data_IF_124958427349
#
_entry.id   IF_124958427349
#
_cell.length_a   1.000
_cell.length_b   1.000
_cell.length_c   1.000
_cell.angle_alpha   90.00
_cell.angle_beta   90.00
_cell.angle_gamma   90.00
#
_symmetry.space_group_name_H-M   'P 1'
#
loop_
_entity.id
_entity.type
_entity.pdbx_description
1 polymer ?
#
# COMPACT_ATOMS: atom_id res chain seq x y z
N UNK A 1 -41.59 0.30 -80.49
CA UNK A 1 -43.50 0.70 -79.63
C UNK A 1 -42.74 0.90 -78.35
N UNK A 2 -42.72 2.23 -77.99
CA UNK A 2 -43.29 3.19 -76.92
C UNK A 2 -43.79 2.35 -75.65
N UNK A 3 -43.72 3.10 -74.62
CA UNK A 3 -43.30 4.24 -74.05
C UNK A 3 -42.36 4.42 -72.51
N UNK A 4 -42.14 5.58 -72.63
CA UNK A 4 -42.34 6.28 -71.07
C UNK A 4 -42.93 6.67 -70.08
N UNK A 5 -42.20 5.95 -69.15
CA UNK A 5 -43.03 6.75 -68.03
C UNK A 5 -42.16 6.79 -66.42
N UNK A 6 -41.66 8.54 -66.15
CA UNK A 6 -40.79 9.03 -64.97
C UNK A 6 -41.72 8.72 -63.85
N UNK A 7 -41.40 8.43 -62.62
CA UNK A 7 -41.74 8.56 -61.59
C UNK A 7 -40.64 8.97 -60.65
N UNK A 8 -40.80 10.05 -60.31
CA UNK A 8 -39.89 11.07 -58.86
C UNK A 8 -40.05 9.82 -57.69
N UNK A 9 -38.98 9.84 -56.86
CA UNK A 9 -39.11 8.89 -55.82
C UNK A 9 -38.00 9.87 -54.90
N UNK A 10 -38.64 10.95 -54.06
CA UNK A 10 -38.39 11.34 -52.89
C UNK A 10 -37.34 10.71 -52.09
N UNK A 11 -35.94 11.22 -52.20
CA UNK A 11 -34.96 10.92 -50.69
C UNK A 11 -35.97 11.88 -49.73
N UNK A 12 -36.21 10.81 -48.76
CA UNK A 12 -36.12 10.80 -47.60
C UNK A 12 -35.21 10.48 -46.61
N UNK A 13 -34.43 11.48 -46.49
CA UNK A 13 -33.30 11.94 -45.50
C UNK A 13 -33.80 11.21 -43.85
N UNK A 14 -33.23 9.61 -43.10
CA UNK A 14 -33.52 9.24 -42.01
C UNK A 14 -32.16 9.87 -41.22
N UNK A 15 -32.53 10.84 -40.43
CA UNK A 15 -31.57 11.38 -39.73
C UNK A 15 -30.99 10.02 -38.18
N UNK A 16 -30.65 9.65 -38.53
CA UNK A 16 -30.12 8.70 -37.44
C UNK A 16 -29.69 9.60 -36.00
N UNK A 17 -30.34 9.94 -35.00
CA UNK A 17 -30.53 10.54 -33.83
C UNK A 17 -29.47 9.11 -33.09
N UNK A 18 -28.07 9.87 -33.34
CA UNK A 18 -27.19 9.30 -32.44
C UNK A 18 -27.24 9.48 -30.58
N UNK A 19 -28.63 8.72 -30.36
CA UNK A 19 -28.33 8.70 -28.51
C UNK A 19 -27.51 8.75 -28.01
N UNK A 20 -26.29 9.10 -27.55
CA UNK A 20 -25.16 9.39 -26.80
C UNK A 20 -25.55 8.49 -25.55
N UNK A 21 -25.45 7.41 -25.18
CA UNK A 21 -25.00 7.10 -23.80
C UNK A 21 -24.45 8.14 -23.08
N UNK A 22 -25.26 9.22 -22.61
CA UNK A 22 -25.08 9.64 -21.33
C UNK A 22 -24.46 8.78 -20.32
N UNK A 23 -23.33 8.55 -19.93
CA UNK A 23 -22.99 7.69 -18.69
C UNK A 23 -23.05 8.30 -17.65
N UNK A 24 -24.05 7.41 -17.02
CA UNK A 24 -24.35 8.15 -15.93
C UNK A 24 -23.34 8.81 -14.90
N UNK A 25 -23.20 10.08 -14.99
CA UNK A 25 -21.71 10.60 -13.73
C UNK A 25 -22.37 10.44 -12.54
N UNK A 26 -21.41 9.48 -11.82
CA UNK A 26 -21.74 9.00 -10.49
C UNK A 26 -21.76 10.58 -9.94
N UNK A 27 -22.74 10.67 -8.89
CA UNK A 27 -23.26 12.20 -7.81
C UNK A 27 -21.74 12.61 -7.87
N UNK A 28 -21.33 13.64 -8.04
CA UNK A 28 -20.15 14.45 -7.76
C UNK A 28 -19.91 15.21 -6.49
N UNK A 29 -21.04 15.54 -5.52
CA UNK A 29 -21.36 16.40 -4.93
C UNK A 29 -22.29 15.29 -3.72
N UNK A 30 -21.51 14.99 -2.67
CA UNK A 30 -22.21 14.75 -1.24
C UNK A 30 -23.01 15.49 -0.71
N UNK A 31 -24.37 15.34 -0.85
CA UNK A 31 -25.44 16.19 -0.45
C UNK A 31 -25.96 16.45 0.96
N UNK A 32 -26.10 18.13 0.81
CA UNK A 32 -26.11 18.57 1.98
C UNK A 32 -24.57 18.94 2.61
N UNK A 33 -24.63 19.50 4.31
CA UNK A 33 -23.17 19.53 4.82
C UNK A 33 -22.48 18.82 5.70
N UNK A 34 -23.21 17.16 5.74
CA UNK A 34 -22.93 15.79 6.20
C UNK A 34 -21.94 15.43 5.73
N UNK A 35 -21.00 15.01 5.69
CA UNK A 35 -19.54 13.94 4.87
C UNK A 35 -19.30 12.87 5.62
N UNK A 36 -19.70 11.78 5.30
CA UNK A 36 -18.75 10.52 5.79
C UNK A 36 -17.64 9.96 5.04
N UNK A 37 -16.63 9.74 6.08
CA UNK A 37 -15.32 9.21 5.39
C UNK A 37 -15.42 7.59 6.46
N UNK A 38 -15.39 7.15 4.89
CA UNK A 38 -15.57 5.25 5.70
C UNK A 38 -13.89 4.70 5.49
N UNK A 39 -13.40 3.69 6.85
CA UNK A 39 -12.27 3.47 6.94
C UNK A 39 -12.63 1.67 6.92
N UNK A 40 -12.02 1.07 5.94
CA UNK A 40 -12.06 -0.54 5.57
C UNK A 40 -10.71 -1.28 6.51
N UNK A 41 -10.30 -2.14 7.34
CA UNK A 41 -9.25 -2.68 7.91
C UNK A 41 -9.49 -4.01 8.44
N UNK A 42 -8.92 -5.22 8.49
CA UNK A 42 -8.80 -6.02 9.27
C UNK A 42 -9.12 -5.79 10.76
N UNK A 43 -10.09 -6.19 11.08
CA UNK A 43 -10.22 -5.90 12.92
C UNK A 43 -9.84 -6.69 13.74
N UNK A 44 -9.75 -7.97 13.20
CA UNK A 44 -9.73 -9.40 13.68
C UNK A 44 -8.88 -10.10 13.32
N UNK A 45 -8.38 -11.13 14.19
CA UNK A 45 -6.63 -12.05 14.10
C UNK A 45 -5.71 -11.47 13.93
N UNK A 46 -4.28 -11.63 12.83
CA UNK A 46 -3.18 -11.33 13.20
C UNK A 46 -3.08 -9.72 12.76
N UNK A 47 -4.05 -8.88 11.74
CA UNK A 47 -3.64 -7.43 11.17
C UNK A 47 -4.17 -7.02 12.47
N UNK A 48 -5.22 -7.31 13.65
CA UNK A 48 -6.04 -6.16 14.52
C UNK A 48 -5.27 -5.45 14.88
N UNK A 49 -4.17 -5.63 15.67
CA UNK A 49 -3.07 -4.43 16.70
C UNK A 49 -2.68 -3.19 15.80
N UNK A 50 -2.09 -3.69 14.06
CA UNK A 50 -1.83 -2.75 13.14
C UNK A 50 -2.95 -2.08 13.06
N UNK A 51 -4.29 -2.61 12.87
CA UNK A 51 -5.78 -1.88 12.32
C UNK A 51 -6.07 -1.18 13.13
N UNK A 52 -5.75 -1.27 15.24
CA UNK A 52 -6.70 -0.78 15.75
C UNK A 52 -5.50 0.79 16.10
N UNK A 53 -4.54 0.53 15.08
CA UNK A 53 -3.14 1.65 15.52
C UNK A 53 -3.77 2.70 14.61
N UNK A 54 -4.13 2.05 13.17
CA UNK A 54 -4.61 2.59 11.89
C UNK A 54 -5.95 3.50 12.55
N UNK A 55 -6.91 3.25 12.89
CA UNK A 55 -8.00 3.17 13.06
C UNK A 55 -8.46 4.49 14.52
N UNK A 56 -7.32 4.35 15.41
CA UNK A 56 -7.19 4.88 16.25
C UNK A 56 -6.35 6.56 15.82
N UNK A 57 -5.57 6.07 15.43
CA UNK A 57 -4.73 7.57 14.35
C UNK A 57 -5.97 8.06 14.07
N UNK A 58 -6.66 7.67 12.93
CA UNK A 58 -7.80 8.30 11.95
C UNK A 58 -8.76 9.29 12.80
N UNK A 59 -9.23 8.21 14.10
CA UNK A 59 -10.31 8.68 15.16
C UNK A 59 -9.70 9.76 16.12
N UNK A 60 -8.43 10.13 16.02
CA UNK A 60 -7.60 11.11 16.99
C UNK A 60 -7.89 12.63 15.85
N UNK A 61 -7.24 12.03 14.67
CA UNK A 61 -6.94 13.25 13.54
C UNK A 61 -8.49 14.07 13.87
N UNK A 62 -9.87 13.17 13.49
CA UNK A 62 -10.85 14.11 13.03
C UNK A 62 -11.27 14.29 14.83
N UNK A 63 -10.93 13.76 15.67
CA UNK A 63 -10.78 14.51 16.72
C UNK A 63 -10.68 15.42 17.31
N UNK A 64 -9.39 15.99 16.96
CA UNK A 64 -8.40 17.03 17.08
C UNK A 64 -9.40 18.39 15.78
N UNK A 65 -10.11 17.73 14.75
CA UNK A 65 -10.23 18.92 13.87
C UNK A 65 -11.92 19.59 14.51
N UNK A 66 -12.48 18.33 15.63
CA UNK A 66 -13.67 18.81 16.03
C UNK A 66 -14.65 18.13 15.08
N UNK A 67 -14.61 17.16 14.74
CA UNK A 67 -15.88 16.18 13.76
C UNK A 67 -16.12 17.30 12.46
N UNK A 68 -15.42 18.17 12.48
CA UNK A 68 -16.13 19.24 11.33
C UNK A 68 -15.03 19.90 10.25
N UNK A 69 -15.14 20.60 9.05
CA UNK A 69 -14.14 21.53 8.38
C UNK A 69 -14.61 22.10 7.71
N UNK A 70 -14.67 23.74 8.61
CA UNK A 70 -15.87 25.03 8.46
C UNK A 70 -17.53 24.50 8.77
N UNK A 71 -18.16 24.69 7.38
CA UNK A 71 -19.41 24.45 7.97
C UNK A 71 -20.03 22.88 7.94
N UNK A 72 -19.24 22.27 7.19
CA UNK A 72 -19.41 20.73 7.03
C UNK A 72 -18.96 19.93 7.97
N UNK A 73 -19.97 19.07 8.34
CA UNK A 73 -19.95 17.93 9.58
C UNK A 73 -19.60 16.72 8.91
N UNK A 74 -18.06 15.87 9.67
CA UNK A 74 -17.25 14.60 8.85
C UNK A 74 -17.52 13.76 9.94
N UNK A 75 -18.87 12.63 9.39
CA UNK A 75 -18.58 11.24 9.90
C UNK A 75 -17.52 10.61 10.11
N UNK A 76 -17.65 9.64 10.30
CA UNK A 76 -16.49 8.56 10.60
C UNK A 76 -16.91 6.81 10.67
N UNK A 77 -16.97 5.92 9.65
CA UNK A 77 -17.43 5.03 9.73
C UNK A 77 -16.07 3.81 9.45
N UNK A 78 -16.23 2.84 10.72
CA UNK A 78 -14.87 2.43 10.17
C UNK A 78 -15.72 0.59 10.07
N UNK A 79 -15.32 -0.06 8.91
CA UNK A 79 -15.85 -1.65 8.72
C UNK A 79 -15.06 -2.32 8.98
N UNK A 80 -14.74 -3.74 8.75
CA UNK A 80 -14.08 -4.71 9.27
C UNK A 80 -14.42 -5.86 8.03
N UNK A 81 -13.21 -5.79 7.51
CA UNK A 81 -13.21 -6.48 6.23
C UNK A 81 -12.00 -7.89 6.65
N UNK A 82 -11.98 -8.40 7.83
CA UNK A 82 -11.92 -9.11 8.31
C UNK A 82 -12.35 -10.71 8.06
N UNK A 83 -11.79 -12.09 7.43
CA UNK A 83 -12.60 -13.01 7.73
C UNK A 83 -13.09 -13.24 8.65
N UNK A 84 -14.15 -13.85 9.57
CA UNK A 84 -14.43 -14.41 10.53
C UNK A 84 -14.52 -15.68 11.06
N UNK A 85 -13.60 -16.46 10.21
CA UNK A 85 -13.18 -17.72 10.76
C UNK A 85 -11.37 -17.63 11.54
N UNK A 86 -10.67 -16.73 10.98
CA UNK A 86 -9.43 -16.67 10.87
C UNK A 86 -8.59 -15.09 10.97
N UNK A 87 -9.39 -14.19 10.63
CA UNK A 87 -9.42 -12.59 10.60
C UNK A 87 -8.34 -12.51 9.75
N UNK A 88 -7.90 -12.86 8.86
CA UNK A 88 -6.80 -12.94 7.81
C UNK A 88 -7.71 -11.83 6.81
N UNK A 89 -7.57 -11.05 5.97
CA UNK A 89 -8.47 -9.83 5.04
C UNK A 89 -9.05 -10.71 4.05
N UNK A 90 -10.96 -10.67 4.03
CA UNK A 90 -11.52 -10.86 3.52
C UNK A 90 -11.65 -10.69 1.97
N UNK A 91 -11.43 -10.81 0.50
CA UNK A 91 -11.71 -10.48 -0.71
C UNK A 91 -13.39 -9.75 -0.43
N UNK A 92 -14.04 -10.77 -0.14
CA UNK A 92 -15.35 -10.60 -0.48
C UNK A 92 -15.98 -9.27 0.87
N UNK A 93 -15.71 -9.48 2.08
CA UNK A 93 -16.10 -8.44 2.88
C UNK A 93 -15.20 -6.85 2.86
N UNK A 94 -13.83 -6.95 2.27
CA UNK A 94 -13.15 -5.75 1.47
C UNK A 94 -14.39 -5.56 0.07
N UNK A 95 -14.59 -6.35 -0.87
CA UNK A 95 -15.73 -6.01 -1.87
C UNK A 95 -17.00 -5.27 -1.43
N UNK A 96 -17.61 -5.97 -0.07
CA UNK A 96 -18.91 -5.13 0.46
C UNK A 96 -18.39 -4.31 1.26
N UNK A 97 -17.44 -3.68 1.64
CA UNK A 97 -16.97 -2.78 2.39
C UNK A 97 -17.25 -1.38 1.12
N UNK A 98 -16.19 -1.77 0.15
CA UNK A 98 -16.02 -0.87 -0.78
C UNK A 98 -17.54 -0.63 -1.63
N UNK A 99 -18.00 -1.22 -1.55
CA UNK A 99 -19.42 -1.13 -2.41
C UNK A 99 -20.59 -0.02 -1.74
N UNK A 100 -20.71 -0.88 -0.04
CA UNK A 100 -20.81 0.12 1.09
C UNK A 100 -20.64 1.53 1.03
N UNK A 101 -19.45 1.78 0.89
CA UNK A 101 -19.13 3.08 0.83
C UNK A 101 -19.04 3.81 -0.17
N UNK A 102 -19.04 3.15 -1.60
CA UNK A 102 -19.45 3.94 -2.93
C UNK A 102 -21.27 3.99 -2.74
N UNK A 103 -22.09 3.47 -2.36
CA UNK A 103 -23.39 3.32 -2.17
C UNK A 103 -24.29 4.28 -1.65
N UNK A 104 -22.96 5.13 -0.64
CA UNK A 104 -23.51 6.50 0.97
C UNK A 104 -23.48 7.56 -0.27
N UNK A 105 -24.62 8.36 -0.59
CA UNK A 105 -24.12 9.37 -1.14
C UNK A 105 -23.05 10.67 -0.51
N UNK A 106 -23.26 10.38 0.88
CA UNK A 106 -22.20 11.64 1.63
C UNK A 106 -21.45 10.98 1.49
N UNK A 107 -20.35 9.98 1.36
CA UNK A 107 -19.17 9.74 1.01
C UNK A 107 -17.92 10.09 0.60
N UNK A 108 -17.40 10.91 1.44
CA UNK A 108 -15.84 12.15 0.58
C UNK A 108 -14.71 11.21 0.44
N UNK A 109 -14.34 10.29 1.44
CA UNK A 109 -13.39 9.34 1.25
C UNK A 109 -13.51 8.80 1.70
N UNK A 110 -12.52 7.35 1.23
CA UNK A 110 -12.29 6.11 1.49
C UNK A 110 -10.80 6.11 2.34
N UNK A 111 -10.75 5.63 3.23
CA UNK A 111 -9.34 5.29 4.17
C UNK A 111 -9.10 3.82 4.30
N UNK A 112 -8.08 2.77 2.96
CA UNK A 112 -8.47 1.56 2.96
C UNK A 112 -7.71 1.45 1.59
N UNK A 113 -7.24 -0.20 1.38
CA UNK A 113 -7.14 -1.04 2.75
C UNK A 113 -5.95 -1.33 2.90
N UNK A 114 -5.37 -2.40 4.13
CA UNK A 114 -4.68 -2.75 4.40
C UNK A 114 -4.08 -4.13 3.55
N UNK A 115 -2.80 -3.94 2.65
CA UNK A 115 -2.31 -4.24 2.22
C UNK A 115 -3.20 -4.19 0.63
N UNK A 116 -1.93 -4.24 -0.12
CA UNK A 116 -1.81 -4.55 -1.94
C UNK A 116 -3.47 -5.23 -2.41
N UNK A 117 -3.50 -6.50 -1.86
CA UNK A 117 -4.80 -7.41 -2.19
C UNK A 117 -5.84 -6.64 -2.03
N UNK A 118 -6.40 -6.07 -1.14
CA UNK A 118 -7.37 -5.26 -0.29
C UNK A 118 -7.38 -4.12 -1.61
N UNK A 119 -6.79 -3.21 -1.81
CA UNK A 119 -6.73 -2.29 -2.53
C UNK A 119 -7.04 -2.65 -3.97
N UNK A 120 -6.53 -3.36 -4.66
CA UNK A 120 -6.75 -3.60 -5.90
C UNK A 120 -8.35 -4.24 -5.91
N UNK A 121 -9.00 -4.80 -5.15
CA UNK A 121 -10.01 -5.27 -5.18
C UNK A 121 -11.13 -3.60 -4.88
N UNK A 122 -11.13 -3.23 -3.78
CA UNK A 122 -11.87 -1.84 -3.59
C UNK A 122 -11.91 -0.81 -4.30
N UNK A 123 -10.64 -0.42 -4.68
CA UNK A 123 -9.82 0.71 -5.74
C UNK A 123 -11.04 0.57 -6.99
N UNK A 124 -11.17 -0.33 -7.74
CA UNK A 124 -12.22 -0.08 -9.21
C UNK A 124 -13.14 0.05 -8.89
N UNK A 125 -14.28 -0.18 -7.58
CA UNK A 125 -14.95 -0.03 -6.81
C UNK A 125 -15.53 1.63 -6.57
N UNK A 126 -14.74 2.08 -5.57
CA UNK A 126 -14.39 3.61 -5.42
C UNK A 126 -14.23 4.82 -6.03
N UNK A 127 -13.34 3.97 -7.12
CA UNK A 127 -13.71 4.97 -8.65
C UNK A 127 -14.40 5.31 -9.71
N UNK A 128 -14.83 3.57 -9.45
CA UNK A 128 -16.05 4.10 -10.00
C UNK A 128 -17.21 4.81 -9.66
N UNK A 129 -16.97 5.36 -7.86
CA UNK A 129 -17.88 5.97 -7.31
C UNK A 129 -17.41 7.39 -7.48
N UNK A 130 -15.88 7.78 -8.04
CA UNK A 130 -15.54 9.10 -8.17
C UNK A 130 -15.00 9.54 -6.71
N UNK A 131 -14.64 8.77 -5.41
CA UNK A 131 -14.02 8.77 -4.63
C UNK A 131 -12.69 8.55 -4.17
N UNK A 132 -12.23 9.75 -3.79
CA UNK A 132 -11.10 9.58 -3.16
C UNK A 132 -10.66 8.31 -2.33
N UNK A 133 -9.69 7.51 -2.57
CA UNK A 133 -9.07 6.50 -1.76
C UNK A 133 -7.47 6.88 -1.13
N UNK A 134 -7.57 6.82 0.26
CA UNK A 134 -6.37 6.88 0.53
C UNK A 134 -5.58 5.68 1.26
N UNK A 135 -4.56 5.01 0.80
CA UNK A 135 -4.35 3.80 1.55
C UNK A 135 -3.23 4.27 2.85
N UNK A 136 -3.47 3.75 4.02
CA UNK A 136 -2.42 3.76 4.91
C UNK A 136 -1.04 2.97 4.55
N UNK A 137 -1.41 1.58 3.66
CA UNK A 137 -0.19 0.68 3.74
C UNK A 137 -0.71 -0.31 2.33
N UNK A 138 -0.49 0.23 1.13
CA UNK A 138 -0.53 -0.79 -0.32
C UNK A 138 0.41 -0.52 -1.45
N UNK A 139 1.78 -1.19 -0.98
CA UNK A 139 3.30 -0.39 -1.74
C UNK A 139 3.02 -1.32 -3.33
N UNK A 140 1.89 -1.96 -3.38
CA UNK A 140 2.15 -2.43 -5.15
C UNK A 140 2.34 -1.61 -6.34
N UNK A 141 3.15 -2.13 -6.58
CA UNK A 141 3.91 -0.94 -7.96
C UNK A 141 2.48 -0.51 -8.86
N UNK A 142 1.76 -1.75 -9.15
CA UNK A 142 0.96 -1.47 -10.41
C UNK A 142 -0.18 -0.54 -9.85
N UNK A 143 -0.42 -0.67 -8.76
CA UNK A 143 -1.88 0.45 -8.40
C UNK A 143 -1.28 1.95 -8.55
N UNK A 144 -0.63 2.37 -8.93
CA UNK A 144 0.24 3.92 -9.25
C UNK A 144 1.41 3.75 -10.84
N UNK A 145 1.95 2.26 -11.22
CA UNK A 145 2.68 2.56 -12.18
C UNK A 145 2.44 1.08 -13.38
N UNK A 146 2.32 1.72 -14.27
CA UNK A 146 2.84 0.55 -15.32
C UNK A 146 4.24 -0.34 -15.63
N UNK A 147 5.37 -0.24 -15.01
CA UNK A 147 6.60 -0.26 -14.75
C UNK A 147 6.62 -1.75 -13.75
N UNK A 148 6.80 -2.63 -14.83
CA UNK A 148 7.24 -4.07 -13.80
C UNK A 148 5.89 -4.21 -13.04
N UNK A 149 4.73 -3.75 -13.71
CA UNK A 149 3.24 -4.54 -12.90
C UNK A 149 2.79 -5.53 -13.63
N UNK A 150 1.58 -6.04 -13.37
CA UNK A 150 0.43 -6.68 -14.51
C UNK A 150 0.13 -6.08 -15.92
N UNK A 151 -0.63 -6.93 -16.31
CA UNK A 151 -1.01 -6.50 -17.63
C UNK A 151 -2.26 -5.66 -17.30
N UNK A 152 -2.20 -4.63 -18.21
CA UNK A 152 -3.56 -3.26 -18.21
C UNK A 152 -3.11 -2.59 -16.52
N UNK A 153 -2.26 -3.02 -15.96
CA UNK A 153 -1.79 -2.25 -14.90
C UNK A 153 -1.25 -0.92 -14.67
N UNK A 154 -1.81 0.16 -14.88
CA UNK A 154 -2.82 0.44 -13.24
C UNK A 154 -4.26 0.87 -13.82
N UNK A 155 -4.44 0.97 -15.42
CA UNK A 155 -5.37 0.81 -15.89
C UNK A 155 -6.64 0.44 -15.79
N UNK A 156 -6.69 -0.92 -15.21
CA UNK A 156 -7.61 -2.06 -14.91
C UNK A 156 -8.36 -1.30 -13.27
N UNK A 157 -7.16 -0.85 -12.68
CA UNK A 157 -8.07 -0.22 -11.21
C UNK A 157 -8.95 1.19 -10.88
N UNK A 158 -8.72 1.79 -12.34
CA UNK A 158 -9.55 3.28 -12.64
C UNK A 158 -10.43 3.20 -14.03
N UNK A 159 -11.37 2.14 -13.76
CA UNK A 159 -12.31 2.45 -14.58
C UNK A 159 -13.16 3.64 -15.27
N UNK A 160 -13.00 4.97 -14.39
CA UNK A 160 -13.19 6.43 -15.24
C UNK A 160 -11.79 6.83 -15.59
N UNK A 161 -10.83 6.40 -15.51
CA UNK A 161 -9.58 7.01 -16.51
C UNK A 161 -9.33 7.99 -15.66
N UNK A 162 -9.82 8.33 -14.36
CA UNK A 162 -9.03 9.31 -13.62
C UNK A 162 -8.34 8.35 -12.61
N UNK A 163 -7.03 9.43 -11.54
CA UNK A 163 -6.49 9.13 -10.53
C UNK A 163 -7.08 9.36 -9.34
N UNK A 164 -7.65 8.26 -9.02
CA UNK A 164 -8.21 8.67 -6.82
C UNK A 164 -8.09 7.96 -6.39
N UNK A 165 -6.74 7.56 -6.09
CA UNK A 165 -5.87 6.67 -5.43
C UNK A 165 -4.59 7.10 -4.87
N UNK A 166 -4.59 7.32 -3.16
CA UNK A 166 -2.95 7.50 -2.79
C UNK A 166 -2.58 6.77 -1.70
N UNK A 167 -1.30 6.73 -1.89
CA UNK A 167 -0.74 5.76 -0.55
C UNK A 167 0.03 6.83 0.03
N UNK A 168 0.40 6.40 1.26
CA UNK A 168 0.85 7.49 2.11
C UNK A 168 2.50 6.93 2.72
N UNK A 169 2.61 5.27 2.25
CA UNK A 169 3.96 4.88 2.69
C UNK A 169 4.97 5.14 1.32
N UNK A 170 5.89 4.56 1.64
CA UNK A 170 6.96 4.09 0.18
C UNK A 170 6.38 2.99 -0.77
N UNK A 171 6.54 2.90 -2.05
CA UNK A 171 5.60 1.61 -2.51
C UNK A 171 7.07 0.87 -2.86
N UNK A 172 6.94 -0.65 -3.65
CA UNK A 172 7.77 -1.07 -3.85
C UNK A 172 9.48 -0.72 -4.66
N UNK A 173 9.06 0.27 -5.75
CA UNK A 173 10.10 0.95 -6.49
C UNK A 173 11.28 1.28 -4.67
N UNK A 174 11.07 1.98 -4.17
CA UNK A 174 11.31 2.38 -2.74
C UNK A 174 12.22 1.52 -1.45
N UNK A 175 11.12 0.40 -1.55
CA UNK A 175 11.98 -0.83 -0.65
C UNK A 175 12.88 -1.42 -1.76
N UNK A 176 12.88 -1.74 -3.17
CA UNK A 176 13.59 -2.50 -3.97
C UNK A 176 15.11 -1.79 -4.00
N UNK A 177 14.98 -0.60 -4.24
CA UNK A 177 15.96 0.68 -3.66
C UNK A 177 16.73 0.18 -2.42
N UNK A 178 15.93 0.16 -1.12
CA UNK A 178 16.75 0.10 0.18
C UNK A 178 17.10 -1.28 0.15
N UNK A 179 16.94 -2.31 -0.68
CA UNK A 179 16.77 -3.75 -0.07
C UNK A 179 18.45 -3.81 -0.96
N UNK A 180 17.97 -3.26 -2.62
CA UNK A 180 20.02 -2.69 -2.94
C UNK A 180 20.86 -1.99 -2.32
N UNK A 181 20.68 -1.20 -1.68
CA UNK A 181 21.58 -0.31 -0.70
C UNK A 181 21.86 -1.06 0.31
N UNK A 182 21.00 -1.61 1.30
CA UNK A 182 21.44 -3.11 1.98
C UNK A 182 22.55 -3.92 2.06
N UNK A 183 21.83 -4.45 0.87
CA UNK A 183 22.88 -5.40 0.19
C UNK A 183 24.07 -4.57 -0.25
N UNK A 184 24.15 -3.62 -0.59
CA UNK A 184 25.49 -3.05 -0.71
C UNK A 184 26.62 -2.78 0.44
N UNK A 185 25.85 -2.03 1.60
CA UNK A 185 26.54 -1.76 3.10
C UNK A 185 26.74 -2.83 3.47
N UNK A 186 25.99 -4.31 3.57
CA UNK A 186 26.43 -5.58 3.58
C UNK A 186 27.68 -6.53 3.27
N UNK A 187 28.12 -5.47 2.22
CA UNK A 187 29.37 -6.07 0.89
C UNK A 187 28.79 -7.02 0.20
N UNK A 188 27.50 -7.55 0.04
CA UNK A 188 27.30 -8.71 -0.80
C UNK A 188 27.39 -8.14 -1.92
N UNK A 189 28.08 -9.37 -2.70
CA UNK A 189 28.54 -9.37 -4.47
C UNK A 189 27.58 -10.18 -5.37
N UNK A 190 26.77 -11.24 -4.43
CA UNK A 190 26.14 -12.41 -5.23
C UNK A 190 24.48 -12.54 -4.32
N UNK A 191 23.46 -12.01 -5.23
CA UNK A 191 22.41 -12.71 -4.37
C UNK A 191 21.44 -13.54 -5.28
N UNK A 192 20.60 -14.54 -4.70
CA UNK A 192 19.67 -15.51 -5.12
C UNK A 192 18.04 -14.44 -4.76
N UNK A 193 17.96 -14.23 -5.38
CA UNK A 193 16.06 -13.38 -5.38
C UNK A 193 15.35 -15.02 -5.59
N UNK A 194 14.06 -14.72 -4.75
CA UNK A 194 13.10 -15.91 -4.69
C UNK A 194 11.94 -15.16 -3.64
N UNK A 195 10.59 -15.29 -5.41
CA UNK A 195 9.38 -14.73 -4.61
C UNK A 195 8.15 -15.88 -4.64
N UNK A 196 7.45 -15.96 -3.62
CA UNK A 196 6.45 -17.02 -3.35
C UNK A 196 5.33 -16.90 -4.36
N UNK A 197 5.40 -16.62 -5.45
CA UNK A 197 4.16 -16.22 -6.54
C UNK A 197 3.02 -15.68 -6.49
N UNK A 198 3.01 -14.56 -5.44
CA UNK A 198 1.56 -13.35 -4.99
C UNK A 198 2.18 -12.96 -5.98
N UNK A 199 1.19 -12.65 -6.56
CA UNK A 199 0.87 -11.17 -7.91
C UNK A 199 1.41 -10.07 -7.36
N UNK A 200 1.71 -9.76 -6.00
CA UNK A 200 1.92 -8.17 -5.71
C UNK A 200 3.23 -8.24 -5.28
N UNK A 201 3.83 -9.66 -4.89
CA UNK A 201 5.58 -9.29 -4.32
C UNK A 201 5.94 -9.81 -5.74
N UNK A 202 5.88 -10.67 -6.71
CA UNK A 202 6.41 -11.24 -7.43
C UNK A 202 6.97 -9.70 -8.89
N UNK A 203 6.33 -8.36 -8.71
CA UNK A 203 6.92 -7.40 -9.38
C UNK A 203 8.23 -6.82 -8.55
N UNK A 204 7.81 -7.16 -7.22
CA UNK A 204 8.92 -6.73 -5.94
C UNK A 204 10.12 -7.47 -6.52
N UNK A 205 10.39 -8.38 -6.00
CA UNK A 205 11.55 -9.16 -6.47
C UNK A 205 11.83 -9.09 -7.68
N UNK A 206 10.93 -8.88 -8.71
CA UNK A 206 11.95 -8.28 -10.34
C UNK A 206 12.80 -6.78 -10.02
N UNK A 207 11.69 -5.90 -9.72
CA UNK A 207 12.43 -4.62 -9.72
C UNK A 207 13.45 -4.59 -8.42
N UNK A 208 13.38 -5.27 -7.56
CA UNK A 208 14.58 -5.51 -6.47
C UNK A 208 15.86 -6.35 -7.45
N UNK A 209 15.75 -7.65 -8.01
CA UNK A 209 17.06 -8.02 -8.83
C UNK A 209 17.06 -6.95 -9.90
N UNK A 210 16.79 -6.23 -10.39
CA UNK A 210 16.93 -5.05 -11.23
C UNK A 210 18.19 -4.14 -10.49
N UNK A 211 17.35 -3.65 -9.52
CA UNK A 211 18.41 -2.48 -8.61
C UNK A 211 19.70 -3.31 -8.20
N UNK A 212 19.36 -4.39 -7.63
CA UNK A 212 20.66 -5.11 -7.11
C UNK A 212 21.18 -4.96 -8.48
N UNK A 213 21.67 -5.68 -9.55
CA UNK A 213 22.05 -5.62 -10.55
C UNK A 213 22.37 -4.03 -10.98
N UNK A 214 21.85 -3.61 -11.13
CA UNK A 214 22.32 -1.64 -11.48
C UNK A 214 23.25 -1.45 -10.14
N UNK A 215 22.99 -1.92 -8.98
CA UNK A 215 23.82 -1.85 -7.68
C UNK A 215 25.27 -2.31 -8.00
N UNK A 216 25.21 -3.43 -9.07
CA UNK A 216 26.79 -3.70 -9.11
C UNK A 216 26.40 -5.04 -8.24
N UNK A 217 25.83 -5.81 -8.40
CA UNK A 217 25.79 -7.20 -7.62
C UNK A 217 24.89 -7.99 -8.35
N UNK A 218 25.81 -9.18 -8.40
CA UNK A 218 25.36 -10.24 -9.11
C UNK A 218 24.36 -10.82 -9.21
N UNK A 219 23.20 -10.88 -9.80
CA UNK A 219 21.90 -11.75 -9.39
C UNK A 219 22.61 -13.41 -9.87
N UNK A 220 22.84 -14.20 -9.06
CA UNK A 220 22.84 -15.36 -9.63
C UNK A 220 21.76 -16.12 -10.38
N UNK A 221 20.09 -16.21 -9.49
CA UNK A 221 19.40 -16.70 -9.84
C UNK A 221 18.20 -15.43 -9.84
N UNK A 222 16.53 -15.82 -10.22
CA UNK A 222 15.61 -15.44 -9.41
C UNK A 222 14.35 -16.92 -9.94
N UNK A 223 14.00 -17.19 -9.10
CA UNK A 223 12.98 -18.60 -8.59
C UNK A 223 11.83 -18.05 -8.59
N UNK A 224 10.61 -18.61 -8.18
CA UNK A 224 9.22 -18.29 -8.28
C UNK A 224 8.80 -19.30 -7.03
N UNK A 225 8.57 -19.72 -6.22
CA UNK A 225 8.16 -20.67 -5.69
C UNK A 225 6.93 -20.98 -4.52
N UNK A 226 6.71 -21.52 -4.89
CA UNK A 226 5.12 -21.84 -3.70
C UNK A 226 5.95 -22.18 -2.49
N UNK A 227 5.09 -21.57 -1.45
CA UNK A 227 5.61 -21.56 0.27
C UNK A 227 4.37 -22.04 1.17
N UNK A 228 4.00 -23.23 0.71
CA UNK A 228 3.10 -23.74 1.40
C UNK A 228 3.20 -24.16 3.12
N UNK A 229 2.49 -24.36 4.30
CA UNK A 229 3.16 -25.09 5.30
C UNK A 229 3.36 -26.31 4.78
N UNK A 230 4.20 -26.86 5.85
CA UNK A 230 4.85 -27.79 5.51
C UNK A 230 5.69 -28.93 4.09
N UNK A 231 5.86 -27.75 3.39
CA UNK A 231 6.39 -28.04 2.16
C UNK A 231 7.86 -28.06 2.56
N UNK A 232 8.70 -29.04 1.52
CA UNK A 232 10.10 -29.02 1.61
C UNK A 232 11.43 -28.25 1.06
N UNK A 233 12.11 -27.45 1.40
CA UNK A 233 12.89 -26.28 0.53
C UNK A 233 13.83 -27.41 -0.20
N UNK A 234 14.48 -28.36 0.52
CA UNK A 234 15.82 -29.27 0.03
C UNK A 234 16.14 -28.65 -1.27
N UNK A 235 15.74 -28.88 -2.18
CA UNK A 235 15.99 -28.57 -3.36
C UNK A 235 16.13 -26.99 -3.98
N UNK A 236 15.37 -26.41 -3.32
CA UNK A 236 15.63 -24.72 -3.39
C UNK A 236 17.12 -24.43 -2.63
N UNK A 237 17.33 -25.01 -1.61
CA UNK A 237 18.45 -24.60 -0.95
C UNK A 237 19.42 -25.22 -1.59
N UNK A 238 19.30 -26.59 -1.69
CA UNK A 238 20.69 -26.69 -2.84
C UNK A 238 21.30 -26.27 -4.08
N UNK A 239 20.01 -25.67 -4.99
CA UNK A 239 20.05 -24.11 -5.89
C UNK A 239 20.76 -22.86 -5.49
N UNK A 240 20.38 -22.15 -3.83
CA UNK A 240 21.13 -21.29 -3.69
C UNK A 240 22.35 -21.62 -3.35
N UNK A 241 22.75 -22.93 -2.22
CA UNK A 241 24.33 -23.48 -2.30
C UNK A 241 25.13 -23.32 -3.60
N UNK A 242 24.59 -24.38 -4.64
CA UNK A 242 25.34 -24.47 -5.82
C UNK A 242 25.47 -23.21 -6.30
N UNK A 243 24.68 -21.75 -6.33
CA UNK A 243 24.81 -20.29 -6.96
C UNK A 243 25.63 -19.70 -6.48
N UNK A 244 26.34 -20.35 -5.34
CA UNK A 244 27.43 -19.05 -4.63
C UNK A 244 27.26 -17.92 -4.23
N UNK A 245 25.42 -17.14 -3.84
CA UNK A 245 24.86 -16.25 -3.48
C UNK A 245 25.54 -15.90 -2.04
N UNK A 246 25.77 -14.50 -1.55
CA UNK A 246 26.09 -14.39 -0.41
C UNK A 246 24.68 -14.07 0.51
N UNK A 247 24.10 -13.77 0.10
CA UNK A 247 22.68 -13.26 0.26
C UNK A 247 21.47 -14.21 -0.32
N UNK A 248 20.09 -14.39 0.43
CA UNK A 248 18.99 -14.32 -0.47
C UNK A 248 17.82 -13.36 -0.25
N UNK A 249 17.34 -13.12 -0.87
CA UNK A 249 16.30 -11.86 -0.82
C UNK A 249 14.96 -12.70 -1.33
N UNK A 250 13.94 -12.46 -0.43
CA UNK A 250 12.72 -12.83 -0.59
C UNK A 250 11.54 -12.16 -0.65
N UNK A 251 11.05 -11.88 -1.68
CA UNK A 251 9.81 -11.20 -1.68
C UNK A 251 8.49 -12.21 -1.52
N UNK A 252 8.25 -12.08 -0.64
CA UNK A 252 6.85 -13.03 0.02
C UNK A 252 6.48 -12.65 1.38
N UNK A 253 5.06 -13.45 1.69
CA UNK A 253 4.17 -13.40 2.88
C UNK A 253 4.95 -14.24 3.93
N UNK A 254 5.37 -13.78 5.03
CA UNK A 254 5.79 -14.34 6.57
C UNK A 254 5.03 -15.70 7.10
N UNK A 255 4.09 -16.20 6.02
CA UNK A 255 3.84 -17.63 7.06
C UNK A 255 4.40 -18.72 6.43
N UNK A 256 4.02 -19.88 7.58
CA UNK A 256 4.74 -20.99 7.90
C UNK A 256 5.73 -21.62 6.96
N UNK A 257 5.60 -21.99 5.55
CA UNK A 257 6.73 -22.08 4.00
C UNK A 257 7.98 -21.33 4.10
N UNK A 258 7.52 -19.56 4.57
CA UNK A 258 8.79 -18.93 4.68
C UNK A 258 9.17 -19.27 5.88
N UNK A 259 8.82 -19.68 7.12
CA UNK A 259 9.63 -19.48 7.98
C UNK A 259 10.14 -21.08 8.13
N UNK A 260 10.00 -22.11 7.59
CA UNK A 260 10.54 -23.37 7.07
C UNK A 260 11.37 -23.27 6.07
N UNK A 261 11.70 -22.21 4.74
CA UNK A 261 13.04 -21.90 4.09
C UNK A 261 13.63 -21.60 4.61
N UNK A 262 13.09 -20.11 5.60
CA UNK A 262 14.21 -19.66 6.38
C UNK A 262 15.17 -20.64 6.96
N UNK A 263 14.61 -21.77 7.84
CA UNK A 263 15.57 -22.32 8.48
C UNK A 263 15.99 -23.47 7.99
N UNK A 264 16.00 -23.64 6.75
CA UNK A 264 16.46 -24.26 5.81
C UNK A 264 17.76 -23.78 5.14
N UNK A 265 17.76 -22.54 5.27
CA UNK A 265 18.95 -21.88 4.59
C UNK A 265 19.35 -22.20 5.18
N UNK A 266 19.15 -21.22 6.65
CA UNK A 266 20.14 -20.81 7.49
C UNK A 266 21.17 -22.33 8.31
N UNK A 267 19.96 -23.68 8.59
CA UNK A 267 20.75 -25.08 8.19
C UNK A 267 21.82 -25.11 7.63
N UNK A 268 21.87 -25.09 6.13
CA UNK A 268 22.55 -25.38 5.18
C UNK A 268 23.87 -24.34 4.90
N UNK A 269 23.76 -23.10 5.37
CA UNK A 269 24.34 -22.07 5.50
C UNK A 269 24.19 -20.86 6.75
N UNK A 270 25.20 -20.88 7.65
CA UNK A 270 24.36 -19.94 8.77
C UNK A 270 24.99 -18.53 8.77
N UNK A 271 25.93 -18.60 7.41
CA UNK A 271 26.19 -17.46 7.35
C UNK A 271 25.98 -16.45 6.09
N UNK A 272 25.33 -17.11 5.43
CA UNK A 272 23.93 -16.55 4.73
C UNK A 272 22.97 -15.40 4.90
N UNK A 273 22.72 -14.43 4.27
CA UNK A 273 22.53 -13.46 4.90
C UNK A 273 21.01 -13.57 4.01
N UNK A 274 20.06 -13.42 4.89
CA UNK A 274 18.60 -13.71 4.61
C UNK A 274 17.55 -11.87 4.33
N UNK A 275 17.10 -11.48 3.35
CA UNK A 275 16.46 -10.42 3.18
C UNK A 275 15.14 -11.01 3.09
N UNK A 276 14.52 -10.16 3.67
CA UNK A 276 12.62 -10.58 3.56
C UNK A 276 12.61 -8.85 3.35
N UNK A 277 10.85 -8.68 3.17
CA UNK A 277 10.31 -7.47 2.78
C UNK A 277 9.01 -7.45 3.85
N UNK A 278 8.70 -6.06 3.87
CA UNK A 278 7.89 -5.62 4.76
C UNK A 278 6.70 -6.42 5.28
N UNK A 279 6.67 -7.00 4.21
CA UNK A 279 5.05 -8.43 4.57
C UNK A 279 5.62 -9.42 5.51
N UNK A 280 7.14 -9.51 6.25
CA UNK A 280 7.21 -10.67 6.28
C UNK A 280 7.62 -9.84 8.44
N UNK A 281 7.44 -9.01 8.36
CA UNK A 281 8.06 -8.01 9.56
C UNK A 281 6.83 -8.08 11.12
N UNK A 282 5.40 -9.67 10.87
CA UNK A 282 5.03 -9.32 12.50
C UNK A 282 5.72 -10.65 12.63
N UNK A 283 5.04 -10.86 14.04
CA UNK A 283 5.92 -11.50 15.01
C UNK A 283 5.11 -13.36 14.77
N UNK A 284 4.50 -13.17 14.31
CA UNK A 284 4.26 -14.67 13.93
C UNK A 284 5.29 -15.39 12.91
N UNK A 285 5.96 -14.42 12.41
CA UNK A 285 7.05 -15.11 11.28
C UNK A 285 8.43 -14.96 12.14
N UNK A 286 8.75 -13.98 12.78
CA UNK A 286 10.17 -13.19 13.75
C UNK A 286 10.55 -14.44 14.59
N UNK A 287 9.20 -14.88 15.16
CA UNK A 287 9.48 -15.37 16.49
C UNK A 287 9.62 -17.01 16.23
N UNK A 288 9.60 -17.37 14.83
CA UNK A 288 9.11 -18.56 14.93
C UNK A 288 10.78 -19.02 14.06
N UNK A 289 11.23 -18.21 13.49
CA UNK A 289 12.56 -18.39 12.55
C UNK A 289 14.22 -18.77 13.48
N UNK A 290 13.98 -19.04 14.81
CA UNK A 290 15.33 -19.31 15.28
C UNK A 290 16.38 -18.82 15.29
N UNK A 291 17.31 -19.79 14.92
CA UNK A 291 18.78 -19.39 14.54
C UNK A 291 18.87 -18.87 13.57
N UNK A 292 18.15 -18.71 12.75
CA UNK A 292 18.33 -17.74 11.40
C UNK A 292 18.00 -16.38 11.62
N UNK A 293 17.21 -16.07 12.60
CA UNK A 293 17.38 -14.90 13.13
C UNK A 293 18.57 -14.03 13.23
N UNK A 294 19.73 -14.05 13.26
CA UNK A 294 21.53 -13.98 13.68
C UNK A 294 22.11 -13.06 11.98
N UNK A 295 21.19 -13.71 10.89
CA UNK A 295 21.31 -13.18 9.62
C UNK A 295 20.05 -12.51 8.95
N UNK A 296 18.86 -12.49 9.27
CA UNK A 296 17.43 -12.03 9.14
C UNK A 296 18.15 -10.26 8.82
N UNK A 297 17.49 -9.84 8.02
CA UNK A 297 17.26 -8.16 7.94
C UNK A 297 15.92 -8.30 7.21
N UNK A 298 14.89 -7.24 7.60
CA UNK A 298 13.66 -7.27 7.14
C UNK A 298 13.65 -5.45 6.53
N UNK A 299 12.88 -5.25 5.36
CA UNK A 299 12.74 -4.15 5.06
C UNK A 299 11.47 -3.26 5.53
N UNK A 300 10.93 -2.37 6.07
CA UNK A 300 10.05 -1.92 6.46
C UNK A 300 9.60 -0.37 5.75
N UNK A 301 8.07 -0.11 5.88
CA UNK A 301 8.52 1.54 5.42
C UNK A 301 8.48 2.51 6.95
N UNK A 302 7.96 1.80 8.03
CA UNK A 302 7.56 2.36 9.17
C UNK A 302 9.02 2.91 9.71
N UNK A 303 9.26 3.84 10.31
CA UNK A 303 10.66 4.19 10.76
C UNK A 303 10.66 4.01 12.33
N UNK A 304 11.79 3.95 12.92
CA UNK A 304 11.55 4.15 14.26
C UNK A 304 11.21 5.15 15.07
N UNK A 305 10.66 5.60 15.84
CA UNK A 305 9.57 6.18 16.32
C UNK A 305 10.68 7.68 16.41
N UNK A 306 12.11 7.53 17.04
CA UNK A 306 12.49 9.05 16.95
C UNK A 306 13.06 9.63 15.54
N UNK A 307 13.21 9.08 14.52
CA UNK A 307 12.86 9.47 13.29
C UNK A 307 12.38 10.46 12.52
N UNK A 308 10.69 10.06 12.91
CA UNK A 308 9.89 10.64 12.64
C UNK A 308 9.99 12.42 13.52
N UNK A 309 9.39 13.34 12.57
CA UNK A 309 9.23 14.81 12.98
C UNK A 309 8.37 15.09 14.43
N UNK A 310 9.12 15.77 15.43
CA UNK A 310 8.49 16.14 16.91
C UNK A 310 6.97 16.22 16.94
N UNK A 311 6.61 16.48 15.91
CA UNK A 311 4.40 16.23 15.53
C UNK A 311 4.40 14.96 15.90
N UNK A 312 4.79 13.40 15.68
CA UNK A 312 4.78 12.35 15.73
C UNK A 312 4.62 12.20 17.15
N UNK A 313 5.29 12.55 17.45
CA UNK A 313 5.83 12.22 19.39
C UNK A 313 4.47 12.85 19.69
N UNK A 314 3.77 13.88 19.79
CA UNK A 314 2.99 14.50 20.36
C UNK A 314 1.58 13.62 20.19
N UNK A 315 1.44 13.34 18.98
CA UNK A 315 0.80 12.59 18.33
C UNK A 315 0.46 10.91 18.88
N UNK A 316 1.98 10.29 18.55
CA UNK A 316 1.76 8.63 19.62
C UNK A 316 1.88 9.00 21.44
N UNK A 317 2.00 10.44 21.87
CA UNK A 317 1.73 10.43 22.95
C UNK A 317 0.09 10.40 23.55
N UNK A 318 -0.47 11.15 22.91
CA UNK A 318 -1.64 11.67 22.71
C UNK A 318 -2.65 10.67 22.13
N UNK A 319 -2.36 9.55 21.42
CA UNK A 319 -2.85 8.40 21.48
C UNK A 319 -2.87 7.46 22.37
N UNK A 320 -1.47 7.03 23.38
CA UNK A 320 -1.52 6.50 24.32
C UNK A 320 -2.65 7.06 25.45
N UNK A 321 -2.67 8.30 25.69
CA UNK A 321 -3.42 9.26 26.56
C UNK A 321 -5.07 8.62 26.74
N UNK A 322 -5.37 8.63 25.33
CA UNK A 322 -6.52 8.70 24.69
C UNK A 322 -7.23 6.88 24.91
N UNK A 323 -6.43 6.26 23.91
CA UNK A 323 -6.61 5.02 23.97
C UNK A 323 -5.67 3.54 24.61
N UNK A 324 -4.96 4.09 25.37
CA UNK A 324 -4.23 3.03 25.91
C UNK A 324 -3.40 2.08 25.11
N UNK A 325 -2.38 1.59 25.34
CA UNK A 325 -1.88 0.64 24.80
C UNK A 325 -0.61 0.93 23.82
N UNK A 326 0.11 0.45 22.86
CA UNK A 326 1.14 0.46 22.58
C UNK A 326 1.04 1.24 21.11
N UNK A 327 1.57 2.43 21.09
CA UNK A 327 1.44 3.89 19.92
C UNK A 327 2.61 3.22 19.01
N UNK A 328 2.83 2.75 17.78
CA UNK A 328 3.16 2.35 16.93
C UNK A 328 3.24 3.40 15.72
N UNK A 329 3.99 3.26 14.69
CA UNK A 329 4.11 4.06 13.50
C UNK A 329 2.48 3.70 12.76
N UNK A 330 1.53 2.84 12.62
CA UNK A 330 0.94 2.58 12.33
C UNK A 330 0.08 4.03 12.72
N UNK A 331 -0.59 3.73 14.14
CA UNK A 331 -0.85 5.00 14.29
C UNK A 331 -0.67 6.62 13.36
N UNK A 332 0.80 6.83 13.20
CA UNK A 332 1.22 8.03 12.32
C UNK A 332 0.41 8.04 11.02
N UNK A 333 0.61 6.69 10.65
CA UNK A 333 -0.60 6.83 8.88
C UNK A 333 -1.92 6.52 8.82
N UNK A 334 -2.42 6.12 9.63
CA UNK A 334 -4.29 6.57 10.28
C UNK A 334 -4.49 7.90 10.39
N UNK A 335 -3.89 8.58 11.12
CA UNK A 335 -3.43 10.06 11.37
C UNK A 335 -3.67 11.04 10.28
N UNK A 336 -2.25 10.69 9.65
CA UNK A 336 -2.20 11.66 8.29
C UNK A 336 -3.46 11.23 7.06
N UNK A 337 -3.66 10.13 7.06
CA UNK A 337 -4.61 9.14 5.68
C UNK A 337 -6.01 10.47 6.27
N UNK A 338 -6.32 10.48 7.51
CA UNK A 338 -7.25 10.68 8.12
C UNK A 338 -7.38 13.13 7.92
N UNK A 339 -6.12 13.06 8.44
CA UNK A 339 -5.87 14.75 8.68
C UNK A 339 -5.29 15.36 7.41
N UNK A 340 -4.63 14.57 6.01
CA UNK A 340 -4.88 15.21 4.64
C UNK A 340 -5.73 14.98 3.95
N UNK A 341 -6.87 14.07 4.32
CA UNK A 341 -8.34 14.77 3.92
C UNK A 341 -8.99 15.48 4.15
N UNK A 342 -9.15 15.62 5.00
CA UNK A 342 -9.98 16.86 6.38
C UNK A 342 -9.10 17.95 5.73
N UNK A 343 -7.42 18.24 5.31
CA UNK A 343 -6.90 19.02 4.80
C UNK A 343 -7.21 19.52 3.19
N UNK A 344 -7.60 18.40 2.55
CA UNK A 344 -8.12 18.76 1.31
C UNK A 344 -9.46 19.36 1.14
N UNK A 345 -10.81 18.29 2.18
CA UNK A 345 -11.46 19.05 1.96
C UNK A 345 -11.78 20.82 2.58
N UNK A 346 -10.90 21.28 3.42
CA UNK A 346 -10.63 22.26 3.88
C UNK A 346 -9.98 23.37 2.58
N UNK A 347 -9.12 22.92 1.65
CA UNK A 347 -8.57 23.14 0.77
C UNK A 347 -9.85 23.55 -0.57
N UNK A 348 -10.28 23.09 -0.30
CA UNK A 348 -11.57 22.58 -1.35
C UNK A 348 -12.58 24.04 -1.02
N UNK A 349 -12.54 23.91 0.37
CA UNK A 349 -13.44 25.60 0.45
C UNK A 349 -15.32 25.29 0.50
N UNK A 350 -15.74 26.60 -0.22
CA UNK A 350 -17.38 26.36 0.11
C UNK A 350 -17.50 24.95 -0.84
N UNK A 351 -16.63 23.94 -1.92
CA UNK A 351 -16.71 23.07 -2.63
C UNK A 351 -16.48 21.59 -1.66
N UNK A 352 -16.17 21.58 -0.71
CA UNK A 352 -15.83 20.84 0.36
C UNK A 352 -16.38 19.30 0.30
N UNK A 353 -17.95 19.25 0.09
CA UNK A 353 -18.21 18.39 -0.79
C UNK A 353 -18.91 17.59 -1.84
N UNK A 354 -17.65 18.43 -2.66
CA UNK A 354 -18.08 18.04 -4.18
C UNK A 354 -16.30 16.82 -4.09
N UNK A 355 -16.77 15.50 -4.36
CA UNK A 355 -15.75 14.87 -4.40
C UNK A 355 -14.53 15.43 -5.69
N UNK A 356 -15.11 15.42 -7.08
CA UNK A 356 -13.71 16.00 -7.34
C UNK A 356 -13.00 17.10 -7.20
N UNK A 357 -13.17 17.68 -6.41
CA UNK A 357 -12.57 18.96 -5.49
C UNK A 357 -12.45 18.60 -4.80
N UNK A 358 -12.81 17.46 -3.81
CA UNK A 358 -11.61 17.58 -3.37
C UNK A 358 -10.59 16.00 -3.69
N UNK A 359 -10.56 15.21 -4.34
CA UNK A 359 -9.53 14.70 -5.32
C UNK A 359 -8.27 15.85 -5.79
N UNK A 360 -8.87 16.70 -6.66
CA UNK A 360 -8.12 17.99 -7.17
C UNK A 360 -6.87 18.30 -6.01
N UNK A 361 -7.92 18.81 -4.93
CA UNK A 361 -6.90 19.07 -3.50
C UNK A 361 -6.14 18.24 -2.97
N UNK A 362 -6.22 16.90 -2.99
CA UNK A 362 -6.05 15.77 -2.14
C UNK A 362 -4.45 15.96 -3.37
N UNK A 363 -4.86 15.62 -4.64
CA UNK A 363 -3.49 15.66 -5.78
C UNK A 363 -2.73 16.95 -5.84
N UNK A 364 -3.22 17.75 -5.32
CA UNK A 364 -2.71 19.23 -5.05
C UNK A 364 -1.68 19.56 -4.27
N UNK A 365 -1.38 18.71 -3.18
CA UNK A 365 -0.37 18.28 -1.78
C UNK A 365 0.91 18.34 -2.39
N UNK A 366 1.39 19.73 -2.19
CA UNK A 366 3.00 19.94 -2.65
C UNK A 366 3.73 20.57 -1.15
N UNK A 367 4.86 19.59 -0.65
CA UNK A 367 5.82 19.77 0.48
C UNK A 367 5.44 19.92 1.83
N UNK A 368 3.71 19.17 2.05
CA UNK A 368 3.32 19.03 2.81
C UNK A 368 3.89 18.82 4.60
N UNK A 369 3.99 19.40 5.42
CA UNK A 369 4.49 19.48 6.86
C UNK A 369 3.50 18.09 7.17
N UNK A 370 3.56 16.62 7.72
CA UNK A 370 3.27 15.82 8.25
C UNK A 370 3.78 15.27 9.25
N UNK A 371 2.88 14.60 10.01
CA UNK A 371 3.72 13.39 11.23
C UNK A 371 4.63 12.14 10.62
N UNK A 372 4.38 12.39 9.25
CA UNK A 372 5.89 11.18 8.58
C UNK A 372 6.41 12.10 7.96
N UNK A 373 6.60 12.96 7.98
CA UNK A 373 7.87 13.50 7.56
C UNK A 373 6.87 15.02 6.18
N UNK A 374 8.23 15.20 5.55
CA UNK A 374 7.70 16.06 4.59
C UNK A 374 7.28 15.78 2.84
N UNK A 375 6.21 15.54 2.65
CA UNK A 375 5.77 14.91 1.09
C UNK A 375 5.02 15.99 -0.04
N UNK A 376 5.26 15.73 -1.25
CA UNK A 376 4.52 15.95 -1.83
C UNK A 376 3.46 14.60 -2.74
N UNK A 377 2.05 14.69 -3.12
CA UNK A 377 1.89 13.90 -4.09
C UNK A 377 1.93 13.52 -5.68
N UNK A 378 2.50 12.81 -6.54
CA UNK A 378 2.68 12.63 -7.51
C UNK A 378 1.01 12.38 -8.38
N UNK A 379 1.71 12.83 -9.67
CA UNK A 379 0.32 12.47 -9.99
C UNK A 379 -0.52 11.53 -10.33
N UNK A 380 0.74 9.85 -10.35
CA UNK A 380 0.27 8.74 -10.08
C UNK A 380 -0.43 8.08 -9.22
N UNK A 381 -0.31 9.41 -8.06
CA UNK A 381 -0.84 8.72 -6.37
C UNK A 381 0.37 8.18 -5.50
N UNK A 382 1.57 8.22 -5.86
CA UNK A 382 2.65 8.36 -4.87
C UNK A 382 2.52 9.54 -4.02
N UNK A 383 3.79 9.05 -2.89
CA UNK A 383 4.03 10.19 -2.18
C UNK A 383 5.36 10.38 -2.54
N UNK A 384 5.82 11.62 -2.29
CA UNK A 384 7.63 11.42 -2.25
C UNK A 384 8.57 11.55 -0.70
N UNK A 385 7.41 10.36 0.10
CA UNK A 385 8.45 9.59 1.45
C UNK A 385 9.27 8.94 0.26
N UNK A 386 10.76 9.03 1.15
CA UNK A 386 11.67 7.78 0.31
C UNK A 386 12.62 7.23 1.68
N UNK A 387 12.12 7.64 2.86
CA UNK A 387 13.13 6.64 3.95
C UNK A 387 11.86 5.40 4.05
N UNK A 388 13.24 4.60 3.90
CA UNK A 388 13.16 3.16 4.43
C UNK A 388 13.12 2.91 5.20
N UNK A 389 13.96 1.65 6.67
CA UNK A 389 13.88 1.00 7.52
C UNK A 389 14.18 -0.21 7.36
N UNK A 390 15.47 -0.97 8.05
CA UNK A 390 15.92 -1.71 8.03
C UNK A 390 15.54 -2.33 9.50
N UNK A 391 14.93 -3.48 10.00
CA UNK A 391 14.70 -4.29 11.08
C UNK A 391 15.86 -5.26 10.90
N UNK A 392 16.75 -5.61 12.49
CA UNK A 392 17.34 -7.14 12.60
C UNK A 392 16.08 -7.91 13.67
N UNK A 393 16.34 -9.17 13.78
CA UNK A 393 15.24 -10.02 14.30
C UNK A 393 16.24 -10.35 15.93
N UNK A 394 15.73 -9.89 17.47
CA UNK A 394 16.29 -9.75 18.80
C UNK A 394 14.98 -10.30 19.35
N UNK A 395 15.37 -11.09 20.01
CA UNK A 395 13.92 -12.03 20.64
C UNK A 395 12.82 -12.26 19.92
N UNK A 396 13.27 -12.35 19.14
CA UNK A 396 11.91 -12.97 17.98
C UNK A 396 11.13 -11.69 17.83
N UNK A 397 11.27 -10.74 17.74
CA UNK A 397 10.94 -9.47 17.59
C UNK A 397 11.47 -8.78 16.47
N UNK A 398 10.64 -7.76 15.56
CA UNK A 398 11.63 -7.00 14.52
C UNK A 398 12.16 -5.44 15.41
N UNK A 399 13.86 -5.58 15.25
CA UNK A 399 13.58 -4.19 15.78
C UNK A 399 14.38 -3.30 15.04
N UNK A 400 14.61 -2.18 15.15
CA UNK A 400 15.02 -1.06 14.03
C UNK A 400 16.51 -1.42 13.99
N UNK A 401 17.01 -1.43 12.72
CA UNK A 401 18.74 -1.55 12.91
C UNK A 401 19.33 -0.65 12.19
N UNK A 402 18.34 0.08 10.86
CA UNK A 402 19.26 0.99 9.93
C UNK A 402 17.90 1.92 9.16
N UNK A 403 18.43 2.98 8.61
CA UNK A 403 16.88 3.35 7.46
C UNK A 403 18.22 4.20 6.76
N UNK A 404 17.61 4.18 5.82
CA UNK A 404 18.02 4.71 4.36
C UNK A 404 17.24 6.13 3.93
N UNK A 405 17.81 7.09 3.23
CA UNK A 405 17.32 8.01 2.45
C UNK A 405 17.23 7.85 0.74
N UNK A 406 16.16 7.70 0.40
CA UNK A 406 16.55 7.32 -0.65
C UNK A 406 16.09 8.13 -2.36
N UNK A 407 15.61 9.88 -1.30
CA UNK A 407 16.00 10.61 -2.51
C UNK A 407 17.07 11.48 -2.25
N UNK A 408 18.40 11.48 -1.85
CA UNK A 408 19.73 11.87 -1.62
C UNK A 408 20.09 12.26 -0.38
N UNK A 409 19.37 12.58 0.81
CA UNK A 409 19.42 12.37 2.25
C UNK A 409 20.61 11.36 3.16
N UNK A 410 21.74 11.99 3.20
CA UNK A 410 22.61 10.37 4.36
C UNK A 410 21.40 9.45 5.01
N UNK A 411 21.99 8.15 5.22
CA UNK A 411 21.71 7.16 5.68
C UNK A 411 21.64 7.40 7.25
N UNK A 412 20.86 7.02 7.96
CA UNK A 412 20.78 7.22 9.67
C UNK A 412 21.44 5.96 9.75
N UNK A 413 22.19 5.42 10.94
CA UNK A 413 22.79 4.09 11.40
C UNK A 413 21.61 3.95 12.76
N UNK A 414 21.73 3.08 13.07
CA UNK A 414 21.14 2.98 14.61
C UNK A 414 22.22 3.27 15.27
N UNK A 415 21.79 3.98 16.65
CA UNK A 415 22.32 4.27 17.71
C UNK A 415 22.60 3.67 18.75
#
# INVERSE_FOLDING_TARGET
>A
MLARWLGFAALAAAALAASGCAGVSAAVEAPGNQLAIYSSLPLQGPSAPISAQIVGGEKLALAQAGGHVGPLKVGYVSLDDANPVDGSPSPSATATDAKTAAQDTSTIAYLGDLGSAGTALSLPLINAAGILQVSPESPYIGLTSSLDAGQDEPGRFYPTGQRTFVRLQPGDAVQAAAQARLMRSLGVKRVFVIDDQDPFEVPLATIAASDAAAAGIGVAAHDSIATPAGASFAGEVEKVMRSGAQAVLFAGGGGPGAVALWRALHAAAPHLLLLGTSAMTGEAFTSQIGAAAASTYLTTPTLAPALYPPSAQRVLAEYRRRFGGEAGPYVLTGYEAMSAVLGAIRAAGARGNDRQRVIEEFFAIRNRASVLGRYSVTPSGDTTLSRFAVDRIVGGKAVFFHAFDLAGAPDVPAG
#
